data_IF_066236587918
#
_entry.id   IF_066236587918
#
_cell.length_a   1.000
_cell.length_b   1.000
_cell.length_c   1.000
_cell.angle_alpha   90.00
_cell.angle_beta   90.00
_cell.angle_gamma   90.00
#
_symmetry.space_group_name_H-M   'P 1'
#
loop_
_entity.id
_entity.type
_entity.pdbx_description
1 polymer ?
#
# COMPACT_ATOMS: atom_id res chain seq x y z
N UNK A 1 15.86 -21.92 12.81
CA UNK A 1 16.81 -22.03 11.55
C UNK A 1 16.01 -22.03 10.46
N UNK A 2 16.34 -22.36 9.77
CA UNK A 2 15.77 -21.79 8.87
C UNK A 2 14.72 -20.58 8.15
N UNK A 3 14.29 -20.17 9.32
CA UNK A 3 13.34 -19.33 9.05
C UNK A 3 13.82 -17.69 8.98
N UNK A 4 15.09 -17.48 9.35
CA UNK A 4 15.85 -16.36 9.34
C UNK A 4 16.17 -16.04 7.33
N UNK A 5 16.39 -17.28 7.23
CA UNK A 5 16.66 -17.81 5.55
C UNK A 5 15.07 -17.08 4.58
N UNK A 6 14.37 -17.65 5.42
CA UNK A 6 13.10 -17.14 4.38
C UNK A 6 12.67 -15.85 4.46
N UNK A 7 12.81 -15.13 5.38
CA UNK A 7 12.64 -13.66 6.02
C UNK A 7 13.58 -12.57 4.82
N UNK A 8 14.75 -13.41 4.71
CA UNK A 8 15.60 -12.67 3.66
C UNK A 8 15.80 -12.80 1.82
N UNK A 9 14.68 -13.86 1.91
CA UNK A 9 14.25 -14.09 0.05
C UNK A 9 14.03 -13.00 -0.17
N UNK A 10 14.27 -12.95 -1.70
CA UNK A 10 14.11 -11.86 -2.82
C UNK A 10 12.39 -12.10 -2.63
N UNK A 11 11.45 -10.82 -2.52
CA UNK A 11 10.41 -10.74 -2.59
C UNK A 11 9.81 -9.75 -3.68
N UNK A 12 9.13 -10.14 -4.95
CA UNK A 12 9.03 -8.95 -5.61
C UNK A 12 7.35 -8.63 -5.58
N UNK A 13 7.16 -7.27 -6.67
CA UNK A 13 5.63 -7.52 -6.04
C UNK A 13 4.82 -7.93 -6.81
N UNK A 14 5.05 -8.61 -7.45
CA UNK A 14 4.04 -10.08 -8.27
C UNK A 14 3.67 -10.64 -7.40
N UNK A 15 5.12 -10.92 -6.16
CA UNK A 15 4.58 -12.10 -4.95
C UNK A 15 3.98 -11.68 -4.12
N UNK A 16 2.93 -10.18 -3.80
CA UNK A 16 2.29 -9.93 -3.07
C UNK A 16 1.51 -9.21 -3.84
N UNK A 17 0.64 -8.96 -5.23
CA UNK A 17 -0.04 -8.21 -5.44
C UNK A 17 -0.87 -8.87 -6.46
N UNK A 18 -2.31 -9.01 -6.75
CA UNK A 18 -3.33 -9.83 -7.67
C UNK A 18 -3.92 -8.42 -7.55
N UNK A 19 -4.72 -8.87 -9.23
CA UNK A 19 -5.31 -7.83 -9.45
C UNK A 19 -6.78 -7.65 -9.20
N UNK A 20 -7.08 -8.52 -7.88
CA UNK A 20 -8.29 -8.56 -6.95
C UNK A 20 -8.03 -7.41 -6.22
N UNK A 21 -6.58 -7.06 -5.75
CA UNK A 21 -6.43 -5.74 -5.00
C UNK A 21 -6.11 -5.15 -5.44
N UNK A 22 -6.41 -4.55 -6.79
CA UNK A 22 -6.05 -3.00 -7.42
C UNK A 22 -7.64 -2.82 -7.41
N UNK A 23 -7.91 -1.24 -7.08
CA UNK A 23 -9.02 -0.67 -7.15
C UNK A 23 -9.21 0.52 -7.50
N UNK A 24 -10.07 0.82 -8.25
CA UNK A 24 -10.20 2.11 -8.44
C UNK A 24 -11.67 2.57 -7.78
N UNK A 25 -11.54 3.47 -6.77
CA UNK A 25 -12.51 3.88 -5.84
C UNK A 25 -12.96 5.36 -5.86
N UNK A 26 -14.32 5.54 -5.77
CA UNK A 26 -15.42 6.80 -5.89
C UNK A 26 -15.78 6.74 -4.32
N UNK A 27 -15.93 8.03 -4.17
CA UNK A 27 -16.62 8.41 -2.95
C UNK A 27 -15.89 8.74 -1.65
N UNK A 28 -14.56 8.59 -2.08
CA UNK A 28 -13.51 8.75 -0.95
C UNK A 28 -13.55 10.11 -0.49
N UNK A 29 -13.93 10.87 0.51
CA UNK A 29 -13.82 12.45 0.26
C UNK A 29 -12.66 12.50 1.81
N UNK A 30 -12.03 11.53 2.62
CA UNK A 30 -11.54 11.86 3.70
C UNK A 30 -10.47 11.01 3.94
N UNK A 31 -9.32 11.09 4.45
CA UNK A 31 -8.05 10.08 4.94
C UNK A 31 -8.71 9.01 6.09
N UNK A 32 -9.72 9.55 6.72
CA UNK A 32 -10.02 8.19 7.99
C UNK A 32 -10.53 7.28 7.14
N UNK A 33 -11.78 7.67 5.91
CA UNK A 33 -12.50 6.82 5.24
C UNK A 33 -11.50 6.24 4.11
N UNK A 34 -10.80 6.50 3.75
CA UNK A 34 -9.56 5.43 3.03
C UNK A 34 -9.01 4.42 4.11
N UNK A 35 -8.16 4.87 4.74
CA UNK A 35 -7.86 4.29 5.84
C UNK A 35 -8.83 3.01 6.37
N UNK A 36 -10.20 3.39 6.46
CA UNK A 36 -11.08 2.14 6.90
C UNK A 36 -11.52 1.08 5.64
N UNK A 37 -11.56 1.84 4.57
CA UNK A 37 -11.63 0.78 3.71
C UNK A 37 -10.58 0.04 3.36
N UNK A 38 -9.40 0.61 3.28
CA UNK A 38 -7.82 -0.61 3.54
C UNK A 38 -8.35 -1.68 4.50
N UNK A 39 -9.06 -0.99 5.49
CA UNK A 39 -8.77 -2.17 6.55
C UNK A 39 -9.56 -3.09 6.44
N UNK A 40 -11.06 -2.58 6.19
CA UNK A 40 -11.98 -3.98 5.52
C UNK A 40 -11.41 -4.62 4.33
N UNK A 41 -10.77 -4.59 3.21
CA UNK A 41 -9.87 -5.09 2.79
C UNK A 41 -8.69 -6.39 3.18
N UNK A 42 -8.47 -5.63 3.80
CA UNK A 42 -6.86 -6.01 4.72
C UNK A 42 -7.58 -7.66 5.72
N UNK A 43 -8.53 -6.91 6.45
CA UNK A 43 -9.75 -8.11 7.54
C UNK A 43 -10.31 -9.44 6.71
N UNK A 44 -10.23 -8.97 5.17
CA UNK A 44 -10.50 -10.20 4.26
C UNK A 44 -10.10 -11.02 3.80
N UNK A 45 -8.50 -10.69 4.31
CA UNK A 45 -7.48 -11.30 3.54
C UNK A 45 -6.66 -11.97 4.76
N UNK A 46 -6.94 -11.38 5.79
CA UNK A 46 -6.73 -12.36 7.41
C UNK A 46 -7.25 -12.50 8.28
N UNK A 47 -6.74 -12.86 9.44
CA UNK A 47 -7.44 -13.26 10.37
C UNK A 47 -7.14 -12.50 11.56
N UNK A 48 -7.73 -10.74 10.85
CA UNK A 48 -7.63 -9.89 12.08
C UNK A 48 -8.99 -9.32 11.86
N UNK A 49 -9.72 -8.41 13.11
CA UNK A 49 -10.70 -7.82 12.84
C UNK A 49 -10.56 -6.26 12.08
N UNK A 50 -11.83 -5.93 10.99
CA UNK A 50 -11.14 -4.75 10.47
C UNK A 50 -10.91 -3.20 11.48
N UNK A 51 -11.66 -3.66 13.17
CA UNK A 51 -11.24 -2.46 13.85
C UNK A 51 -9.97 -2.29 14.47
N UNK A 52 -9.51 -3.78 14.60
CA UNK A 52 -7.87 -4.37 15.59
C UNK A 52 -7.08 -3.68 14.33
N UNK A 53 -7.22 -3.70 12.83
CA UNK A 53 -6.41 -3.13 11.76
C UNK A 53 -6.31 -2.15 11.40
N UNK A 54 -7.75 -1.35 11.50
CA UNK A 54 -7.79 0.62 11.29
C UNK A 54 -6.80 0.90 13.10
N UNK A 55 -7.00 0.66 13.66
CA UNK A 55 -6.56 1.10 14.82
C UNK A 55 -4.97 0.92 14.62
N UNK A 56 -4.30 0.28 14.61
CA UNK A 56 -2.94 -0.02 13.84
C UNK A 56 -2.59 0.68 12.83
N UNK A 57 -3.36 0.89 11.95
CA UNK A 57 -2.79 1.42 11.08
C UNK A 57 -3.08 2.91 10.78
N UNK A 58 -3.69 3.05 12.07
CA UNK A 58 -4.24 4.69 12.13
C UNK A 58 -2.78 5.34 12.99
N UNK A 59 -2.93 4.36 13.92
CA UNK A 59 -1.40 4.55 14.97
C UNK A 59 -0.21 4.89 14.55
N UNK A 60 0.03 3.86 13.37
CA UNK A 60 1.17 4.51 12.24
C UNK A 60 1.10 5.38 11.70
N UNK A 61 0.09 5.39 11.23
CA UNK A 61 -0.03 6.80 10.77
C UNK A 61 0.54 8.18 11.11
N UNK A 62 -0.12 8.30 12.16
CA UNK A 62 0.07 9.12 13.51
C UNK A 62 1.25 9.42 14.05
N UNK A 63 2.46 8.82 13.67
CA UNK A 63 3.84 8.49 14.05
C UNK A 63 4.40 8.91 12.90
N UNK A 64 3.99 8.49 11.74
CA UNK A 64 4.91 8.70 10.34
C UNK A 64 3.30 8.79 9.14
N UNK A 65 3.81 10.14 8.90
CA UNK A 65 3.10 10.27 7.31
C UNK A 65 2.90 9.12 6.54
N UNK A 66 2.41 8.93 5.60
CA UNK A 66 2.33 7.68 4.63
C UNK A 66 2.02 8.81 3.56
N UNK A 67 2.50 9.58 3.14
CA UNK A 67 2.44 10.15 2.11
C UNK A 67 3.91 10.71 1.73
N UNK A 68 4.51 10.26 0.56
CA UNK A 68 5.71 10.17 -0.49
C UNK A 68 5.90 11.64 -0.86
N UNK A 69 4.56 12.45 -1.66
CA UNK A 69 4.74 13.59 -2.61
C UNK A 69 3.98 13.17 -3.53
N UNK A 70 3.79 13.80 -4.58
CA UNK A 70 3.50 13.76 -5.49
C UNK A 70 1.79 13.26 -6.10
N UNK A 71 0.97 13.35 -4.98
CA UNK A 71 -0.28 12.83 -4.88
C UNK A 71 -0.24 11.60 -4.52
N UNK A 72 1.08 10.73 -3.78
CA UNK A 72 1.14 9.24 -3.50
C UNK A 72 1.32 9.07 -2.40
N UNK A 73 0.69 7.64 -1.59
CA UNK A 73 0.86 7.73 -0.29
C UNK A 73 1.05 6.03 -0.36
N UNK A 74 2.04 5.58 0.96
CA UNK A 74 2.74 3.91 0.85
C UNK A 74 1.90 3.94 2.42
N UNK A 75 0.96 4.05 2.66
CA UNK A 75 0.39 3.39 3.94
C UNK A 75 1.57 1.90 4.39
N UNK A 76 1.80 1.24 5.19
CA UNK A 76 2.81 0.25 5.10
C UNK A 76 2.47 -0.05 6.80
N UNK A 77 2.57 -1.55 7.56
CA UNK A 77 2.41 -2.02 8.83
C UNK A 77 3.12 -3.69 9.24
N UNK A 78 3.76 -3.78 9.74
CA UNK A 78 4.41 -5.13 10.25
C UNK A 78 3.59 -5.13 11.58
N UNK A 79 2.93 -6.29 11.55
CA UNK A 79 2.22 -7.25 12.79
C UNK A 79 2.94 -8.50 12.62
N UNK A 80 2.34 -9.13 13.90
CA UNK A 80 2.80 -10.37 14.52
C UNK A 80 1.91 -11.11 13.90
N UNK A 81 0.62 -10.77 14.04
CA UNK A 81 -0.57 -11.58 13.85
C UNK A 81 -0.73 -11.90 12.12
N UNK A 82 0.32 -11.21 11.39
CA UNK A 82 0.29 -11.51 9.61
C UNK A 82 1.45 -12.25 9.66
N UNK A 83 0.55 -13.53 8.52
CA UNK A 83 1.49 -14.61 7.77
C UNK A 83 2.34 -14.37 6.56
N UNK A 84 1.49 -13.71 5.71
CA UNK A 84 1.80 -13.62 4.15
C UNK A 84 2.26 -11.85 3.88
N UNK A 85 3.20 -11.62 3.23
CA UNK A 85 2.91 -9.95 3.17
C UNK A 85 2.11 -9.70 1.51
N UNK A 86 1.64 -9.02 1.66
CA UNK A 86 0.64 -8.65 0.81
C UNK A 86 0.63 -7.11 0.49
N UNK A 87 -0.06 -6.65 -0.96
CA UNK A 87 -0.41 -5.40 -1.01
C UNK A 87 -1.64 -5.08 -1.87
N UNK A 88 -1.52 -3.75 -1.38
CA UNK A 88 -3.31 -3.27 -2.29
C UNK A 88 -3.33 -2.09 -2.98
N UNK A 89 -3.48 -2.13 -4.40
CA UNK A 89 -3.40 -0.73 -4.69
C UNK A 89 -4.57 -0.05 -4.84
N UNK A 90 -4.91 1.52 -4.53
CA UNK A 90 -5.87 1.77 -5.11
C UNK A 90 -6.00 3.14 -5.41
N UNK A 91 -6.79 3.34 -6.95
CA UNK A 91 -6.36 5.00 -7.32
C UNK A 91 -7.82 5.34 -6.67
N UNK A 92 -7.99 6.73 -6.38
CA UNK A 92 -9.27 8.14 -6.23
C UNK A 92 -8.94 8.11 -7.77
N UNK A 93 -10.56 8.32 -7.94
CA UNK A 93 -11.08 9.62 -8.98
C UNK A 93 -10.65 10.56 -8.80
N UNK A 94 -10.94 11.09 -7.39
CA UNK A 94 -10.37 12.66 -6.64
C UNK A 94 -9.47 12.40 -5.51
N UNK A 95 -8.42 13.12 -5.83
CA UNK A 95 -7.48 13.04 -4.31
C UNK A 95 -7.67 13.90 -3.31
N UNK A 96 -7.47 13.53 -2.26
CA UNK A 96 -8.20 13.69 -0.99
C UNK A 96 -6.91 14.30 -0.25
N UNK A 97 -7.03 15.46 0.90
CA UNK A 97 -6.17 15.90 1.84
C UNK A 97 -5.37 14.57 2.54
N UNK A 98 -3.85 14.43 2.75
CA UNK A 98 -3.35 13.68 3.27
C UNK A 98 -2.40 14.66 4.37
N UNK A 99 -2.73 15.14 4.69
CA UNK A 99 -1.38 16.18 4.82
C UNK A 99 0.14 15.40 5.15
N UNK A 100 0.15 15.19 3.61
CA UNK A 100 1.31 15.09 3.20
C UNK A 100 2.53 15.95 3.17
N UNK A 101 4.29 15.55 3.08
CA UNK A 101 4.73 16.68 3.29
C UNK A 101 4.85 17.96 2.57
N UNK A 102 4.37 17.66 1.12
CA UNK A 102 4.69 18.76 0.21
C UNK A 102 3.17 19.37 0.37
N UNK A 103 2.35 19.02 0.91
CA UNK A 103 1.02 19.46 1.40
C UNK A 103 0.02 18.80 0.11
N UNK A 104 0.58 18.27 -1.06
CA UNK A 104 -0.40 17.72 -2.25
C UNK A 104 -1.56 17.07 -1.66
N UNK A 105 -2.66 16.96 -2.31
CA UNK A 105 -3.81 15.85 -2.02
C UNK A 105 -3.34 14.48 -2.80
N UNK A 106 -4.04 13.25 -2.50
CA UNK A 106 -3.05 12.19 -2.49
C UNK A 106 -4.18 11.47 -3.74
N UNK A 107 -4.22 10.94 -4.50
CA UNK A 107 -4.69 9.93 -5.67
C UNK A 107 -4.05 8.65 -5.49
N UNK A 108 -3.07 8.07 -5.34
CA UNK A 108 -2.17 6.90 -5.79
C UNK A 108 -2.10 6.35 -4.14
N UNK A 109 -2.57 5.16 -4.00
CA UNK A 109 -2.53 4.73 -2.50
C UNK A 109 -1.59 3.44 -2.71
N UNK A 110 -0.55 2.78 -2.19
CA UNK A 110 -0.16 1.45 -2.16
C UNK A 110 0.24 0.92 -0.80
N UNK A 111 -0.37 0.04 -0.17
CA UNK A 111 -0.84 -0.39 1.44
C UNK A 111 0.28 -1.86 1.17
N UNK A 112 1.54 -1.04 2.04
CA UNK A 112 2.13 -2.82 2.32
C UNK A 112 1.73 -3.14 3.21
N UNK A 113 1.61 -4.61 3.71
CA UNK A 113 1.38 -5.47 5.07
C UNK A 113 2.30 -6.50 4.92
N UNK A 114 3.15 -6.58 6.23
CA UNK A 114 3.92 -7.33 6.09
C UNK A 114 4.45 -8.47 7.68
N UNK A 115 4.47 -9.21 7.99
CA UNK A 115 4.44 -9.89 9.04
C UNK A 115 5.79 -9.38 9.51
N UNK A 116 5.81 -9.12 10.83
CA UNK A 116 6.53 -8.72 11.96
C UNK A 116 8.41 -8.93 11.61
N UNK A 117 8.52 -10.11 11.11
CA UNK A 117 9.69 -10.54 11.11
C UNK A 117 10.06 -10.57 9.66
N UNK A 118 9.55 -9.93 8.91
CA UNK A 118 9.79 -10.03 7.10
C UNK A 118 10.50 -8.39 7.04
N UNK A 119 11.53 -8.04 7.89
CA UNK A 119 11.66 -6.43 8.33
C UNK A 119 12.58 -6.30 6.75
N UNK A 120 13.62 -7.70 6.74
CA UNK A 120 13.97 -6.95 4.90
C UNK A 120 13.79 -7.12 4.24
N UNK A 121 12.45 -7.99 4.07
CA UNK A 121 12.03 -7.63 2.63
C UNK A 121 10.98 -6.36 2.74
N UNK A 122 10.53 -6.06 3.65
CA UNK A 122 9.61 -5.05 3.49
C UNK A 122 10.42 -3.86 3.21
N UNK A 123 11.58 -3.74 4.02
CA UNK A 123 12.34 -2.50 3.26
C UNK A 123 12.63 -2.23 1.84
N UNK A 124 12.72 -3.32 1.17
CA UNK A 124 13.19 -3.98 0.08
C UNK A 124 11.99 -3.01 -1.02
N UNK A 125 10.64 -4.10 -0.48
CA UNK A 125 9.03 -3.70 -1.26
C UNK A 125 9.28 -1.59 -1.10
N UNK A 126 9.18 -1.35 0.06
CA UNK A 126 9.14 -0.55 -0.20
C UNK A 126 9.96 0.96 -0.85
N UNK A 127 11.36 0.35 -0.58
CA UNK A 127 12.15 1.34 -1.62
C UNK A 127 12.02 1.05 -3.00
N UNK A 128 11.80 -0.14 -3.92
CA UNK A 128 11.29 -0.66 -4.95
C UNK A 128 10.02 0.59 -5.08
N UNK A 129 9.01 0.25 -4.23
CA UNK A 129 7.61 1.11 -4.60
C UNK A 129 8.46 2.87 -4.61
N UNK A 130 8.87 3.07 -3.78
CA UNK A 130 9.08 5.04 -3.74
C UNK A 130 10.17 4.97 -5.46
N UNK A 131 10.89 4.66 -5.87
CA UNK A 131 11.71 4.47 -7.37
C UNK A 131 10.64 4.41 -7.93
N UNK A 132 9.60 3.63 -8.06
CA UNK A 132 8.56 3.31 -9.49
C UNK A 132 7.23 4.51 -9.45
N UNK A 133 6.86 5.01 -7.94
CA UNK A 133 6.67 6.28 -8.09
C UNK A 133 6.77 7.47 -8.35
N UNK A 134 8.27 7.49 -8.17
CA UNK A 134 8.97 9.02 -8.10
C UNK A 134 9.37 9.35 -9.89
N UNK A 135 9.19 7.96 -10.78
CA UNK A 135 9.21 7.96 -12.55
C UNK A 135 7.62 8.46 -12.45
N UNK A 136 8.35 10.05 -12.65
CA UNK A 136 7.02 10.94 -13.60
C UNK A 136 5.97 9.63 -14.35
N UNK A 137 6.92 9.17 -15.68
CA UNK A 137 5.98 8.43 -16.66
C UNK A 137 5.20 7.28 -16.06
N UNK A 138 5.94 6.57 -15.22
CA UNK A 138 4.91 5.40 -14.59
C UNK A 138 3.51 5.98 -13.65
N UNK A 139 3.92 7.45 -13.12
CA UNK A 139 2.65 7.42 -12.86
C UNK A 139 1.91 8.09 -13.32
N UNK A 140 2.34 9.07 -14.59
CA UNK A 140 1.26 8.97 -15.01
C UNK A 140 0.49 8.21 -16.05
N UNK A 141 1.14 7.29 -16.00
CA UNK A 141 0.23 5.84 -17.11
C UNK A 141 -0.18 5.55 -15.95
N UNK A 142 -0.33 5.23 -14.64
CA UNK A 142 -1.00 4.54 -13.56
C UNK A 142 -2.66 5.58 -13.62
N UNK A 143 -2.08 6.83 -13.55
CA UNK A 143 -3.35 7.54 -13.59
C UNK A 143 -4.36 7.63 -14.88
N UNK A 144 -3.41 7.09 -15.68
CA UNK A 144 -4.05 7.59 -17.00
C UNK A 144 -4.77 5.69 -17.28
N UNK A 145 -4.48 5.06 -16.78
CA UNK A 145 -4.86 3.63 -16.81
C UNK A 145 -6.48 3.29 -15.68
N UNK A 146 -7.13 3.00 -16.77
CA UNK A 146 -8.61 1.93 -15.97
C UNK A 146 -8.37 0.90 -15.54
N UNK A 147 -8.18 0.54 -16.22
CA UNK A 147 -7.90 -1.36 -16.31
C UNK A 147 -6.84 -1.86 -15.14
N UNK A 148 -7.61 -2.87 -14.67
CA UNK A 148 -6.65 -3.33 -13.70
C UNK A 148 -5.29 -4.01 -14.27
N UNK A 149 -5.51 -4.84 -15.41
CA UNK A 149 -4.01 -5.59 -16.08
C UNK A 149 -3.19 -4.98 -16.47
N UNK A 150 -3.57 -3.49 -16.89
CA UNK A 150 -2.54 -2.34 -17.18
C UNK A 150 -1.91 -2.14 -15.85
N UNK A 151 -2.77 -1.56 -14.84
CA UNK A 151 -2.29 -1.37 -13.54
C UNK A 151 -1.35 -2.51 -13.24
N UNK A 152 -1.46 -3.35 -13.11
CA UNK A 152 -1.11 -4.95 -12.70
C UNK A 152 0.36 -4.61 -13.62
N UNK A 153 0.59 -4.56 -14.82
CA UNK A 153 1.87 -4.31 -15.13
C UNK A 153 2.75 -3.42 -15.30
N UNK A 154 2.51 -1.98 -15.05
CA UNK A 154 3.08 -1.37 -14.81
C UNK A 154 3.48 -1.18 -13.37
N UNK A 155 2.73 -2.06 -12.12
CA UNK A 155 3.35 -2.24 -10.52
C UNK A 155 4.67 -3.09 -10.85
N UNK A 156 4.32 -4.47 -11.26
CA UNK A 156 5.00 -5.46 -11.92
C UNK A 156 6.09 -5.87 -12.45
N UNK A 157 6.66 -4.52 -13.14
CA UNK A 157 7.65 -4.56 -14.15
C UNK A 157 8.92 -4.37 -13.17
#
# INVERSE_FOLDING_TARGET
MSNGQEDNKSINIIDILSTSNILNLRNINQKKQLFTKIADICSKNINISSSRFLSALLEKEEEENSGIGEGVAIPNIQMDEIKNMFGIFIKLNKSISFNSIDNEPVDVIFTLVSPQNYHPAHLNILAFLSRLFNNKKNLQNLRASLDKETIYAILTT
#
